data_IF_790085117603
#
_entry.id   IF_790085117603
#
_cell.length_a   1.000
_cell.length_b   1.000
_cell.length_c   1.000
_cell.angle_alpha   90.00
_cell.angle_beta   90.00
_cell.angle_gamma   90.00
#
_symmetry.space_group_name_H-M   'P 1'
#
loop_
_entity.id
_entity.type
_entity.pdbx_description
1 polymer ?
#
# COMPACT_ATOMS: atom_id res chain seq x y z
N UNK A 1 33.39 23.83 -12.62
CA UNK A 1 32.95 22.99 -13.11
C UNK A 1 30.80 23.36 -13.38
N UNK A 2 30.70 23.73 -14.77
CA UNK A 2 29.19 24.03 -15.06
C UNK A 2 28.10 22.94 -14.37
N UNK A 3 27.21 23.21 -13.66
CA UNK A 3 26.45 22.30 -13.05
C UNK A 3 25.07 22.32 -14.17
N UNK A 4 25.50 21.09 -15.00
CA UNK A 4 24.11 20.76 -15.94
C UNK A 4 22.88 20.51 -15.18
N UNK A 5 21.79 21.61 -14.97
CA UNK A 5 20.55 21.28 -15.11
C UNK A 5 19.98 20.43 -16.04
N UNK A 6 19.42 19.42 -15.88
CA UNK A 6 18.75 18.45 -16.44
C UNK A 6 17.61 18.97 -16.58
N UNK A 7 17.06 18.69 -18.25
CA UNK A 7 16.54 19.53 -18.90
C UNK A 7 14.90 19.30 -18.33
N UNK A 8 14.31 17.59 -17.93
CA UNK A 8 13.63 17.47 -17.56
C UNK A 8 12.97 17.72 -16.33
N UNK A 9 14.15 18.59 -15.60
CA UNK A 9 13.34 19.26 -14.16
C UNK A 9 12.94 20.55 -14.55
N UNK A 10 12.75 20.97 -15.73
CA UNK A 10 12.07 22.56 -16.09
C UNK A 10 10.56 22.15 -17.21
N UNK A 11 9.84 21.74 -15.80
CA UNK A 11 8.11 22.33 -16.58
C UNK A 11 7.89 21.70 -17.29
N UNK A 12 7.49 20.43 -16.91
CA UNK A 12 6.78 18.96 -17.51
C UNK A 12 5.10 19.51 -17.29
N UNK A 13 4.45 19.48 -18.79
CA UNK A 13 2.91 19.52 -18.80
C UNK A 13 2.49 18.71 -17.72
N UNK A 14 1.32 19.26 -17.59
CA UNK A 14 0.60 18.28 -16.21
C UNK A 14 0.05 16.75 -16.61
N UNK A 15 0.68 16.26 -15.52
CA UNK A 15 0.69 14.63 -15.63
C UNK A 15 -0.72 14.54 -15.68
N UNK A 16 -1.72 13.91 -16.61
CA UNK A 16 -2.70 13.21 -16.97
C UNK A 16 -2.82 11.62 -16.24
N UNK A 17 -3.90 11.28 -16.21
CA UNK A 17 -4.07 9.79 -15.87
C UNK A 17 -4.33 9.48 -17.78
N UNK A 18 -4.08 7.70 -17.73
CA UNK A 18 -4.51 6.88 -19.22
C UNK A 18 -5.84 7.24 -19.48
N UNK A 19 -6.90 7.40 -18.85
CA UNK A 19 -8.38 7.82 -18.94
C UNK A 19 -8.46 8.83 -19.77
N UNK A 20 -7.56 9.89 -19.31
CA UNK A 20 -7.72 11.60 -19.39
C UNK A 20 -7.41 11.87 -21.04
N UNK A 21 -6.07 10.97 -21.11
CA UNK A 21 -5.10 11.51 -22.02
C UNK A 21 -5.98 10.03 -23.26
N UNK A 22 -6.81 9.05 -23.42
CA UNK A 22 -7.07 8.42 -24.60
C UNK A 22 -8.81 7.62 -23.75
N UNK A 23 -9.45 8.59 -24.10
CA UNK A 23 -10.46 8.07 -23.59
C UNK A 23 -11.56 7.52 -24.16
N UNK A 24 -11.00 6.97 -25.68
CA UNK A 24 -11.28 5.42 -26.31
C UNK A 24 -10.66 4.58 -25.77
N UNK A 25 -9.75 4.14 -25.10
CA UNK A 25 -8.66 2.98 -24.95
C UNK A 25 -9.87 2.52 -23.80
N UNK A 26 -9.87 0.99 -24.56
CA UNK A 26 -10.68 0.12 -23.51
C UNK A 26 -9.80 -0.46 -22.61
N UNK A 27 -10.18 -0.16 -21.02
CA UNK A 27 -9.61 -0.07 -19.96
C UNK A 27 -10.75 -0.97 -18.99
N UNK A 28 -11.26 -2.04 -19.15
CA UNK A 28 -12.10 -2.61 -18.62
C UNK A 28 -13.47 -2.20 -18.76
N UNK A 29 -14.68 -3.01 -18.28
CA UNK A 29 -16.10 -2.89 -18.41
C UNK A 29 -16.77 -2.01 -17.45
N UNK A 30 -15.33 -1.80 -16.29
CA UNK A 30 -16.14 -0.81 -14.77
C UNK A 30 -15.55 0.74 -14.83
N UNK A 31 -16.69 1.23 -14.56
CA UNK A 31 -15.81 2.66 -14.26
C UNK A 31 -15.34 2.59 -12.88
N UNK A 32 -14.12 3.93 -12.88
CA UNK A 32 -13.06 4.07 -12.26
C UNK A 32 -13.93 4.85 -10.55
N UNK A 33 -13.69 4.58 -9.41
CA UNK A 33 -14.01 5.25 -8.13
C UNK A 33 -13.80 7.30 -8.31
N UNK A 34 -14.13 8.24 -7.85
CA UNK A 34 -14.24 9.11 -7.98
C UNK A 34 -12.65 9.87 -8.32
N UNK A 35 -11.13 9.24 -7.48
CA UNK A 35 -10.30 9.46 -8.28
C UNK A 35 -9.54 8.79 -8.71
N UNK A 36 -10.09 7.77 -9.34
CA UNK A 36 -9.58 6.95 -10.15
C UNK A 36 -8.30 6.22 -9.49
N UNK A 37 -7.85 5.90 -7.94
CA UNK A 37 -7.46 5.34 -7.11
C UNK A 37 -7.20 4.36 -6.34
N UNK A 38 -6.79 4.33 -5.42
CA UNK A 38 -6.61 3.18 -4.70
C UNK A 38 -6.81 4.15 -3.12
N UNK A 39 -7.07 5.00 -3.55
CA UNK A 39 -7.64 6.06 -2.13
C UNK A 39 -9.35 6.50 -2.64
N UNK A 40 -9.90 5.82 -3.60
CA UNK A 40 -11.12 5.16 -3.62
C UNK A 40 -11.78 4.91 -2.32
N UNK A 41 -10.83 3.91 -1.52
CA UNK A 41 -11.48 2.71 -0.59
C UNK A 41 -11.18 3.70 0.83
N UNK A 42 -12.93 3.74 1.19
CA UNK A 42 -12.36 4.35 2.64
C UNK A 42 -11.60 4.01 3.52
N UNK A 43 -10.91 5.24 4.20
CA UNK A 43 -10.05 4.99 4.89
C UNK A 43 -8.57 4.03 4.53
N UNK A 44 -8.28 4.06 3.59
CA UNK A 44 -6.83 4.01 3.20
C UNK A 44 -6.24 5.14 2.82
N UNK A 45 -5.13 5.73 3.77
CA UNK A 45 -4.13 6.17 2.78
C UNK A 45 -3.00 5.86 2.07
N UNK A 46 -2.19 6.49 1.17
CA UNK A 46 -1.01 6.22 1.03
C UNK A 46 -0.75 7.68 0.65
N UNK A 47 1.43 7.49 0.74
CA UNK A 47 2.35 8.74 0.41
C UNK A 47 3.30 8.07 -0.17
N UNK A 48 3.85 8.50 -1.27
CA UNK A 48 5.03 8.53 -1.65
C UNK A 48 5.77 9.22 -1.65
N UNK A 49 7.45 9.22 -0.83
CA UNK A 49 8.99 10.12 -0.27
C UNK A 49 9.71 9.51 -1.92
N UNK A 50 9.95 10.52 -2.34
CA UNK A 50 10.98 10.56 -3.48
C UNK A 50 12.22 10.71 -3.01
N UNK A 51 13.57 10.22 -2.97
CA UNK A 51 14.97 10.66 -2.45
C UNK A 51 15.44 10.67 -4.32
N UNK A 52 15.80 11.63 -4.73
CA UNK A 52 17.20 11.97 -5.34
C UNK A 52 17.95 12.88 -4.96
N UNK A 53 19.37 12.38 -5.19
CA UNK A 53 20.95 13.27 -4.75
C UNK A 53 20.37 13.84 -6.34
N UNK A 54 21.85 14.94 -5.82
CA UNK A 54 21.65 16.43 -6.75
C UNK A 54 22.55 15.84 -8.10
N UNK A 55 23.69 14.85 -7.66
CA UNK A 55 24.47 14.10 -8.87
C UNK A 55 23.62 13.46 -9.51
N UNK A 56 22.61 12.94 -9.19
CA UNK A 56 21.68 11.69 -9.70
C UNK A 56 21.98 10.20 -9.08
N UNK A 57 23.03 10.57 -8.60
CA UNK A 57 23.86 9.22 -8.31
C UNK A 57 22.65 8.10 -7.27
N UNK A 58 22.05 8.70 -6.56
CA UNK A 58 20.51 8.04 -5.71
C UNK A 58 19.24 8.77 -6.81
N UNK A 59 18.52 7.47 -6.93
CA UNK A 59 17.12 7.61 -7.36
C UNK A 59 16.25 6.33 -6.94
N UNK A 60 15.79 6.54 -6.14
CA UNK A 60 14.74 5.39 -4.69
C UNK A 60 13.87 6.46 -4.07
N UNK A 61 13.50 5.78 -3.61
CA UNK A 61 12.34 6.08 -2.92
C UNK A 61 11.16 5.20 -2.06
N UNK A 62 10.15 5.69 -1.14
CA UNK A 62 9.54 4.80 -0.31
C UNK A 62 7.72 4.73 -0.82
N UNK A 63 7.20 4.13 -0.97
CA UNK A 63 5.71 4.57 -0.90
C UNK A 63 5.33 3.46 0.33
N UNK A 64 3.96 4.19 1.08
CA UNK A 64 3.60 3.97 1.94
C UNK A 64 2.48 3.79 1.64
N UNK A 65 1.33 2.66 2.11
CA UNK A 65 -0.17 2.34 2.09
C UNK A 65 -0.43 2.45 3.80
N UNK A 66 -1.21 2.90 3.86
CA UNK A 66 -2.01 2.36 5.42
C UNK A 66 -2.85 2.34 4.96
N UNK A 67 -3.63 0.82 5.34
CA UNK A 67 -4.43 0.10 4.92
C UNK A 67 -6.04 0.62 6.16
N UNK A 68 -5.61 1.17 7.34
CA UNK A 68 -6.30 1.42 8.25
C UNK A 68 -6.22 2.50 8.90
N UNK A 69 -6.64 3.60 9.13
CA UNK A 69 -5.89 4.18 10.68
C UNK A 69 -4.65 3.72 11.74
N UNK A 70 -6.03 2.73 12.48
CA UNK A 70 -5.91 1.90 13.54
C UNK A 70 -5.01 0.80 12.77
N UNK A 71 -4.32 0.35 12.31
CA UNK A 71 -3.87 -0.78 11.66
C UNK A 71 -3.37 -1.54 13.15
N UNK A 72 -2.42 -0.77 13.85
CA UNK A 72 -1.98 -1.16 15.24
C UNK A 72 -3.23 -2.27 15.86
N UNK A 73 -4.34 -1.64 16.36
CA UNK A 73 -5.02 -2.26 16.98
C UNK A 73 -5.65 -3.36 16.32
N UNK A 74 -6.32 -2.90 15.23
CA UNK A 74 -7.93 -3.45 13.62
C UNK A 74 -6.70 -3.98 12.65
N UNK A 75 -6.20 -5.01 12.61
CA UNK A 75 -5.64 -5.83 11.92
C UNK A 75 -6.62 -5.64 10.65
N UNK A 76 -5.92 -5.67 9.10
CA UNK A 76 -6.77 -5.80 7.97
C UNK A 76 -7.12 -7.20 7.72
N UNK A 77 -7.95 -8.39 7.41
CA UNK A 77 -7.90 -9.12 6.43
C UNK A 77 -7.05 -9.07 5.45
N UNK A 78 -6.03 -10.24 4.89
CA UNK A 78 -5.07 -9.94 3.47
C UNK A 78 -4.77 -11.28 2.84
N UNK A 79 -5.26 -11.31 1.63
CA UNK A 79 -4.60 -12.82 1.39
C UNK A 79 -2.98 -12.47 0.51
N UNK A 80 -2.12 -13.45 0.14
CA UNK A 80 -1.10 -13.44 -0.62
C UNK A 80 -1.47 -14.24 -2.08
N UNK A 81 -0.60 -14.06 -3.30
CA UNK A 81 -0.84 -14.47 -3.89
C UNK A 81 0.78 -14.27 -4.94
N UNK A 82 1.81 -15.17 -5.06
CA UNK A 82 3.12 -15.24 -5.79
C UNK A 82 2.80 -15.75 -7.32
N UNK A 83 2.88 -15.03 -7.87
CA UNK A 83 3.01 -15.28 -9.71
C UNK A 83 4.92 -15.75 -10.10
N UNK A 84 5.31 -15.32 -9.84
CA UNK A 84 6.76 -15.41 -9.72
C UNK A 84 7.31 -15.27 -8.39
N UNK A 85 8.15 -16.08 -7.65
CA UNK A 85 8.91 -16.06 -5.93
C UNK A 85 10.64 -15.21 -6.56
N UNK A 86 10.97 -14.17 -7.78
CA UNK A 86 11.94 -13.94 -7.84
C UNK A 86 11.52 -12.52 -7.24
N UNK A 87 11.91 -12.22 -5.86
CA UNK A 87 11.46 -10.97 -5.13
C UNK A 87 11.35 -11.23 -3.47
N UNK A 88 11.57 -9.84 -3.06
CA UNK A 88 11.04 -10.25 -0.79
C UNK A 88 9.96 -9.74 -1.16
N UNK A 89 9.35 -10.69 -0.06
CA UNK A 89 8.13 -9.83 0.68
C UNK A 89 8.21 -10.05 2.40
N UNK A 90 8.24 -9.34 3.13
CA UNK A 90 8.50 -9.53 4.71
C UNK A 90 6.50 -9.70 4.96
N UNK A 91 6.64 -10.43 6.46
CA UNK A 91 5.63 -10.51 7.13
C UNK A 91 4.27 -11.89 6.26
N UNK A 92 4.85 -12.41 5.21
CA UNK A 92 4.23 -13.15 3.90
C UNK A 92 3.66 -14.79 5.08
N UNK A 93 4.51 -15.01 5.69
CA UNK A 93 4.15 -16.17 6.59
C UNK A 93 2.84 -15.89 7.28
N UNK A 94 3.02 -14.42 7.99
CA UNK A 94 1.87 -14.53 8.82
C UNK A 94 0.62 -13.93 8.14
N UNK A 95 0.57 -13.61 6.63
CA UNK A 95 -0.50 -13.25 6.04
C UNK A 95 -0.86 -14.78 5.79
N UNK A 96 0.15 -15.55 5.17
CA UNK A 96 -0.16 -17.25 4.67
C UNK A 96 -0.94 -17.73 5.84
N UNK A 97 -0.51 -17.65 6.93
CA UNK A 97 -0.89 -18.57 8.09
C UNK A 97 -2.42 -17.61 8.93
N UNK A 98 -2.30 -16.45 9.32
CA UNK A 98 -3.54 -16.11 10.23
C UNK A 98 -4.19 -15.40 8.99
N UNK A 99 -4.08 -14.99 7.57
CA UNK A 99 -5.36 -14.36 6.45
C UNK A 99 -5.26 -12.68 7.47
N UNK A 100 -4.32 -12.31 8.17
CA UNK A 100 -4.09 -10.64 8.86
C UNK A 100 -2.59 -10.13 8.14
N UNK A 101 -3.15 -8.78 7.87
CA UNK A 101 -2.55 -7.62 7.85
C UNK A 101 -2.87 -6.88 8.71
N UNK A 102 -1.43 -6.80 9.65
CA UNK A 102 -0.95 -6.01 11.17
C UNK A 102 -0.19 -4.82 10.66
N UNK A 103 0.17 -3.96 9.75
CA UNK A 103 1.19 -3.23 9.63
C UNK A 103 1.02 -2.42 8.25
N UNK A 104 1.66 -0.79 8.20
CA UNK A 104 1.72 -0.43 6.41
C UNK A 104 2.05 -1.72 5.96
N UNK A 105 1.75 -1.37 4.77
CA UNK A 105 2.46 -1.80 3.20
C UNK A 105 3.63 -0.75 2.87
N UNK A 106 4.34 -1.03 2.71
CA UNK A 106 5.70 -0.63 2.09
C UNK A 106 6.14 -1.37 1.15
N UNK A 107 6.36 -0.28 0.30
CA UNK A 107 7.46 -0.54 -1.48
C UNK A 107 8.44 0.30 -1.15
N UNK A 108 9.50 -0.16 -1.50
CA UNK A 108 10.67 0.03 -1.71
C UNK A 108 11.94 -0.56 -2.84
N UNK A 109 12.79 -0.03 -3.32
CA UNK A 109 13.73 -1.31 -4.13
C UNK A 109 14.41 -2.15 -2.91
N UNK A 110 14.98 -3.29 -3.41
CA UNK A 110 15.28 -4.61 -2.82
C UNK A 110 16.38 -4.28 -1.35
N UNK A 111 17.28 -3.13 -1.63
CA UNK A 111 18.50 -3.25 -0.29
C UNK A 111 17.22 -2.18 0.84
N UNK A 112 16.37 -1.50 0.37
CA UNK A 112 15.47 -0.79 1.31
C UNK A 112 14.81 -1.45 2.43
N UNK A 113 14.46 -2.87 1.88
CA UNK A 113 13.49 -3.86 2.94
C UNK A 113 13.75 -4.08 4.20
N UNK A 114 15.02 -3.81 4.73
CA UNK A 114 15.27 -4.16 6.07
C UNK A 114 14.99 -3.04 6.69
N UNK A 115 15.50 -1.85 5.71
CA UNK A 115 14.87 -0.69 7.07
C UNK A 115 13.84 -0.21 6.48
N UNK A 116 12.80 -0.45 5.79
CA UNK A 116 11.90 -0.25 5.83
C UNK A 116 11.29 -1.55 6.76
N UNK A 117 11.53 -2.23 6.83
CA UNK A 117 10.79 -3.23 7.75
C UNK A 117 11.20 -2.63 9.37
N UNK A 118 12.32 -2.05 9.80
CA UNK A 118 12.21 -1.50 11.21
C UNK A 118 12.11 -0.29 11.47
N UNK A 119 11.61 0.16 10.51
CA UNK A 119 10.77 1.74 10.29
C UNK A 119 9.01 1.43 10.55
N UNK A 120 8.53 0.09 10.16
CA UNK A 120 7.53 0.25 10.27
C UNK A 120 7.49 -0.22 12.23
N UNK A 121 8.13 -1.19 12.31
CA UNK A 121 8.01 -1.47 13.92
C UNK A 121 8.49 -0.21 14.86
N UNK A 122 9.08 0.19 14.53
CA UNK A 122 9.94 1.30 15.32
C UNK A 122 8.42 2.64 15.61
N UNK A 123 7.94 2.93 14.07
CA UNK A 123 6.60 3.73 14.19
C UNK A 123 5.47 3.30 15.00
N UNK A 124 5.74 2.00 14.89
CA UNK A 124 4.38 1.25 15.74
C UNK A 124 4.78 0.86 17.56
N UNK A 125 6.36 0.84 17.72
CA UNK A 125 6.58 1.38 19.18
C UNK A 125 6.27 2.63 19.79
N UNK A 126 6.96 3.58 18.90
CA UNK A 126 6.29 4.65 19.13
C UNK A 126 4.75 5.43 19.45
N UNK A 127 3.98 4.96 18.26
CA UNK A 127 2.66 4.61 18.53
C UNK A 127 2.17 4.46 19.53
N UNK A 128 2.59 2.85 20.24
CA UNK A 128 2.16 1.98 21.15
C UNK A 128 2.59 3.26 22.46
N UNK A 129 3.30 3.91 22.41
CA UNK A 129 4.33 4.65 23.75
C UNK A 129 3.51 5.85 23.92
N UNK A 130 2.95 6.77 22.83
CA UNK A 130 1.75 7.40 23.25
C UNK A 130 0.68 7.17 23.33
N UNK A 131 0.38 5.99 22.29
CA UNK A 131 -0.69 4.88 22.90
C UNK A 131 -1.15 4.21 24.11
N UNK A 132 -0.02 4.15 25.14
CA UNK A 132 0.00 3.31 26.02
C UNK A 132 -0.25 4.04 27.05
N UNK A 133 -0.08 5.72 26.62
CA UNK A 133 0.06 7.03 27.70
C UNK A 133 -1.54 7.43 27.84
N UNK A 134 -2.25 7.44 26.58
CA UNK A 134 -3.00 7.52 26.20
C UNK A 134 -4.54 6.40 26.73
N UNK A 135 -4.25 5.15 26.71
CA UNK A 135 -4.81 3.52 26.69
C UNK A 135 -4.86 3.48 28.10
N UNK A 136 -3.87 3.88 28.97
CA UNK A 136 -3.99 4.27 30.45
C UNK A 136 -4.55 4.76 31.06
N UNK A 137 -5.34 5.94 30.52
CA UNK A 137 -6.16 6.84 30.61
C UNK A 137 -7.91 6.56 29.93
N UNK A 138 -7.51 5.53 29.09
CA UNK A 138 -9.24 5.34 28.79
C UNK A 138 -9.35 3.94 29.18
N UNK A 139 -8.49 2.81 29.27
CA UNK A 139 -9.13 1.77 30.27
C UNK A 139 -10.18 1.63 31.48
N UNK A 140 -9.33 2.85 31.66
CA UNK A 140 -10.96 3.25 33.10
C UNK A 140 -12.21 3.90 32.40
N UNK A 141 -12.45 3.12 30.51
CA UNK A 141 -13.22 3.86 30.38
C UNK A 141 -14.24 3.16 29.04
N UNK A 142 -13.69 1.98 28.37
CA UNK A 142 -13.87 1.53 27.47
C UNK A 142 -14.12 -0.15 27.91
N UNK A 143 -15.04 -1.00 28.27
CA UNK A 143 -15.19 -2.38 28.39
C UNK A 143 -16.13 -2.80 27.44
N UNK A 144 -16.88 -2.33 26.50
CA UNK A 144 -18.15 -3.04 26.03
C UNK A 144 -17.36 -2.85 24.05
N UNK A 145 -18.28 -3.58 23.10
CA UNK A 145 -18.53 -3.86 22.29
C UNK A 145 -16.89 -3.65 20.88
N UNK A 146 -17.75 -4.25 19.96
CA UNK A 146 -16.97 -4.86 18.24
C UNK A 146 -17.88 -4.84 17.23
N UNK A 147 -17.81 -4.72 16.23
CA UNK A 147 -17.85 -4.66 15.25
C UNK A 147 -17.05 -4.91 13.93
N UNK A 148 -17.42 -5.63 12.73
CA UNK A 148 -16.20 -5.80 12.05
C UNK A 148 -16.25 -5.44 9.94
N UNK A 149 -15.31 -5.61 9.55
CA UNK A 149 -15.42 -5.29 7.86
C UNK A 149 -13.75 -6.07 7.63
N UNK A 150 -13.91 -6.48 6.53
CA UNK A 150 -12.72 -7.22 5.96
C UNK A 150 -12.52 -6.40 3.55
N UNK A 151 -10.98 -6.31 3.84
CA UNK A 151 -10.60 -5.74 2.56
C UNK A 151 -9.53 -6.76 2.16
N UNK A 152 -9.79 -6.78 0.78
CA UNK A 152 -8.96 -7.45 0.02
C UNK A 152 -8.39 -6.97 -0.98
N UNK A 153 -6.77 -7.06 -1.23
CA UNK A 153 -5.86 -5.99 -2.11
C UNK A 153 -5.32 -7.36 -2.86
N UNK A 154 -5.37 -6.78 -4.00
CA UNK A 154 -4.62 -7.99 -5.19
C UNK A 154 -3.77 -6.91 -6.17
N UNK A 155 -2.40 -7.24 -5.86
CA UNK A 155 -1.43 -6.63 -6.63
C UNK A 155 -0.92 -7.53 -7.88
N UNK A 156 -0.51 -7.27 -9.18
CA UNK A 156 -0.16 -8.17 -10.17
C UNK A 156 0.60 -6.84 -11.50
N UNK A 157 2.05 -7.69 -11.76
CA UNK A 157 2.48 -7.32 -13.29
C UNK A 157 2.46 -7.71 -14.19
N UNK A 158 1.77 -9.40 -13.75
CA UNK A 158 0.56 -9.52 -15.41
C UNK A 158 0.16 -9.20 -16.27
N UNK A 159 0.39 -8.99 -17.98
CA UNK A 159 -0.95 -8.60 -18.49
C UNK A 159 -1.67 -9.31 -18.42
N UNK A 160 -2.70 -8.54 -18.17
CA UNK A 160 -4.08 -9.94 -17.61
C UNK A 160 -5.21 -9.18 -18.51
N UNK A 161 -5.73 -10.52 -19.46
CA UNK A 161 -7.10 -9.64 -20.34
C UNK A 161 -8.30 -9.94 -18.81
N UNK A 162 -9.36 -8.77 -19.44
CA UNK A 162 -10.34 -8.14 -18.58
C UNK A 162 -11.46 -9.78 -17.42
N UNK A 163 -11.39 -11.18 -18.58
CA UNK A 163 -11.91 -12.02 -17.84
C UNK A 163 -10.97 -12.83 -17.27
N UNK A 164 -9.78 -12.78 -17.17
CA UNK A 164 -8.83 -13.02 -15.97
C UNK A 164 -8.69 -12.64 -15.09
N UNK A 165 -8.48 -10.82 -14.65
CA UNK A 165 -8.99 -10.19 -13.29
C UNK A 165 -9.93 -10.54 -12.74
N UNK A 166 -11.32 -10.54 -13.43
CA UNK A 166 -12.66 -11.24 -13.20
C UNK A 166 -12.48 -12.65 -12.07
N UNK A 167 -11.27 -13.16 -13.06
CA UNK A 167 -11.07 -15.17 -12.09
C UNK A 167 -10.73 -14.94 -11.04
N UNK A 168 -9.31 -14.04 -10.83
CA UNK A 168 -8.55 -13.35 -9.66
C UNK A 168 -9.19 -12.93 -8.55
N UNK A 169 -10.19 -11.96 -9.21
CA UNK A 169 -10.82 -11.55 -7.91
C UNK A 169 -12.09 -12.16 -7.74
N UNK A 170 -12.29 -13.09 -8.34
CA UNK A 170 -13.66 -14.13 -7.24
C UNK A 170 -13.01 -15.45 -7.04
N UNK A 171 -11.37 -15.35 -6.96
CA UNK A 171 -10.65 -16.60 -6.52
C UNK A 171 -10.12 -15.86 -5.17
N UNK A 172 -10.16 -14.46 -5.14
CA UNK A 172 -9.14 -13.49 -3.71
C UNK A 172 -10.43 -13.68 -2.67
N UNK A 173 -11.87 -13.89 -3.29
CA UNK A 173 -13.20 -14.14 -2.00
C UNK A 173 -12.86 -15.80 -1.43
N UNK A 174 -12.44 -16.44 -2.12
CA UNK A 174 -12.79 -17.87 -1.59
C UNK A 174 -11.93 -18.27 -0.04
N UNK A 175 -10.92 -17.63 -0.03
CA UNK A 175 -10.70 -17.66 1.42
C UNK A 175 -10.98 -17.05 2.60
N UNK A 176 -12.11 -16.40 2.47
CA UNK A 176 -13.32 -16.01 3.20
C UNK A 176 -13.79 -16.83 4.21
N UNK A 177 -12.94 -17.37 5.19
CA UNK A 177 -14.38 -18.29 6.24
C UNK A 177 -14.79 -17.89 6.74
#
# INVERSE_FOLDING_TARGET
>A
MVKKQRPWLLASEPRMRIRTLLPDLFLGDHLPGPLNSLTDVPGIAISTQEITSLDGSINTGVTCIIPRKDWFHKACYAGLFSFNGYGEMTRSHLIAEGGLLCSPIVLTGTFGIGAAHQGILQYGVETKDEARKKVKKELEKAKEEKDGSIIVVIATDAPLLPHQLTRIAKRATVGLS
#
